data_IF_494168210383
#
_entry.id   IF_494168210383
#
_cell.length_a   1.000
_cell.length_b   1.000
_cell.length_c   1.000
_cell.angle_alpha   90.00
_cell.angle_beta   90.00
_cell.angle_gamma   90.00
#
_symmetry.space_group_name_H-M   'P 1'
#
loop_
_entity.id
_entity.type
_entity.pdbx_description
1 polymer ?
#
# COMPACT_ATOMS: atom_id res chain seq x y z
N UNK A 1 1.23 -16.45 18.00
CA UNK A 1 2.12 -15.83 17.52
C UNK A 1 1.21 -15.16 16.42
N UNK A 2 1.12 -13.82 16.55
CA UNK A 2 -0.50 -13.12 15.96
C UNK A 2 0.37 -12.57 14.07
N UNK A 3 -0.21 -13.30 13.67
CA UNK A 3 0.08 -12.59 12.37
C UNK A 3 -0.77 -12.07 11.75
N UNK A 4 -0.77 -10.72 11.88
CA UNK A 4 -1.75 -9.31 11.41
C UNK A 4 -1.61 -9.15 9.74
N UNK A 5 -2.42 -9.69 9.01
CA UNK A 5 -2.48 -9.88 7.59
C UNK A 5 -4.23 -8.26 7.16
N UNK A 6 -3.04 -7.26 6.96
CA UNK A 6 -3.67 -5.77 6.10
C UNK A 6 -3.76 -6.10 4.54
N UNK A 7 -5.01 -7.21 4.49
CA UNK A 7 -5.08 -7.09 2.98
C UNK A 7 -5.74 -5.58 2.59
N UNK A 8 -5.18 -4.49 2.06
CA UNK A 8 -4.84 -3.14 1.52
C UNK A 8 -6.55 -3.59 0.72
N UNK A 9 -7.54 -3.38 1.03
CA UNK A 9 -8.25 -3.27 -0.06
C UNK A 9 -8.73 -1.76 0.01
N UNK A 10 -8.14 -1.18 -0.42
CA UNK A 10 -8.82 0.39 -1.25
C UNK A 10 -9.56 -0.04 -2.45
N UNK A 11 -10.61 -0.36 -3.08
CA UNK A 11 -11.35 -0.11 -3.42
C UNK A 11 -12.13 1.38 -3.31
N UNK A 12 -11.73 2.58 -3.79
CA UNK A 12 -12.34 3.54 -4.37
C UNK A 12 -13.67 3.29 -4.73
N UNK A 13 -14.69 3.07 -4.05
CA UNK A 13 -16.45 2.80 -4.17
C UNK A 13 -16.74 3.92 -3.32
N UNK A 14 -16.13 5.29 -3.14
CA UNK A 14 -16.93 6.67 -3.09
C UNK A 14 -17.22 7.25 -3.92
N UNK A 15 -18.45 7.02 -4.96
CA UNK A 15 -19.61 7.68 -4.52
C UNK A 15 -20.97 6.93 -4.95
N UNK A 16 -21.15 6.10 -4.30
CA UNK A 16 -22.57 5.41 -4.28
C UNK A 16 -23.23 4.71 -3.02
N UNK A 17 -22.35 4.73 -1.87
CA UNK A 17 -22.18 4.08 -0.85
C UNK A 17 -22.26 4.26 0.60
N UNK A 18 -22.89 5.17 0.79
CA UNK A 18 -22.58 4.99 2.41
C UNK A 18 -23.41 6.87 2.90
N UNK A 19 -25.11 6.51 3.22
CA UNK A 19 -25.98 7.44 4.10
C UNK A 19 -24.75 8.09 5.44
N UNK A 20 -25.06 9.25 5.46
CA UNK A 20 -24.73 9.72 6.52
C UNK A 20 -24.29 9.75 8.06
N UNK A 21 -25.63 8.86 7.95
CA UNK A 21 -25.86 8.27 9.33
C UNK A 21 -24.62 7.37 9.96
N UNK A 22 -23.97 6.39 9.64
CA UNK A 22 -23.18 5.53 9.92
C UNK A 22 -21.79 6.37 10.68
N UNK A 23 -21.05 8.08 9.94
CA UNK A 23 -20.32 8.18 10.28
C UNK A 23 -20.64 8.67 11.68
N UNK A 24 -21.89 8.84 12.10
CA UNK A 24 -21.81 9.96 13.55
C UNK A 24 -21.58 8.91 14.49
N UNK A 25 -22.36 8.04 14.70
CA UNK A 25 -22.19 6.50 15.55
C UNK A 25 -21.13 6.11 15.51
N UNK A 26 -19.64 6.10 14.83
CA UNK A 26 -18.64 5.34 14.79
C UNK A 26 -17.72 6.71 15.84
N UNK A 27 -17.83 8.00 15.61
CA UNK A 27 -17.52 9.06 15.69
C UNK A 27 -17.80 9.59 17.40
N UNK A 28 -19.06 9.13 17.85
CA UNK A 28 -19.08 8.97 19.45
C UNK A 28 -18.40 8.07 19.87
N UNK A 29 -18.59 6.48 19.49
CA UNK A 29 -17.78 6.01 20.19
C UNK A 29 -16.49 5.68 20.82
N UNK A 30 -15.42 7.28 20.47
CA UNK A 30 -14.24 7.19 20.37
C UNK A 30 -14.12 8.35 21.70
N UNK A 31 -15.42 9.20 22.01
CA UNK A 31 -15.56 10.15 22.84
C UNK A 31 -15.34 9.27 24.43
N UNK A 32 -16.18 8.63 24.61
CA UNK A 32 -16.52 7.93 25.86
C UNK A 32 -15.11 6.98 26.50
N UNK A 33 -13.77 6.58 25.92
CA UNK A 33 -13.14 6.25 26.20
C UNK A 33 -12.12 6.40 27.11
N UNK A 34 -11.83 7.95 27.52
CA UNK A 34 -10.94 8.39 28.12
C UNK A 34 -11.02 9.49 29.24
N UNK A 35 -11.81 8.86 30.42
CA UNK A 35 -11.45 9.40 31.47
C UNK A 35 -11.33 8.62 32.62
N UNK A 36 -10.55 8.21 32.98
CA UNK A 36 -9.99 7.83 34.64
C UNK A 36 -8.38 8.25 35.10
N UNK A 37 -7.46 8.96 35.69
CA UNK A 37 -6.74 9.27 35.74
C UNK A 37 -6.61 9.16 37.65
N UNK A 38 -6.46 8.13 38.08
CA UNK A 38 -5.94 8.30 39.26
C UNK A 38 -4.13 8.02 39.61
N UNK A 39 -3.91 9.12 40.61
CA UNK A 39 -2.56 9.20 41.05
C UNK A 39 -2.37 8.46 42.23
N UNK A 40 -1.23 7.66 41.87
CA UNK A 40 -0.37 6.64 42.88
C UNK A 40 1.62 7.21 42.67
N UNK A 41 2.07 7.69 44.14
CA UNK A 41 3.40 8.18 43.57
C UNK A 41 4.76 6.99 44.69
N UNK A 42 5.46 7.40 44.29
CA UNK A 42 6.54 6.83 43.79
C UNK A 42 7.26 5.34 44.52
N UNK A 43 7.30 4.04 43.86
CA UNK A 43 8.09 3.69 44.09
C UNK A 43 9.57 2.87 43.26
N UNK A 44 10.75 2.70 43.84
CA UNK A 44 12.07 2.94 43.31
C UNK A 44 11.95 1.75 42.45
N UNK A 45 13.40 1.57 41.50
CA UNK A 45 14.02 0.81 40.45
C UNK A 45 13.06 -0.32 39.56
N UNK A 46 13.31 -0.34 38.41
CA UNK A 46 14.74 -0.43 37.42
C UNK A 46 14.74 0.06 36.53
N UNK A 47 15.61 0.70 36.00
CA UNK A 47 16.22 1.04 34.28
C UNK A 47 15.77 0.69 33.87
N UNK A 48 14.84 0.22 32.80
CA UNK A 48 14.29 -0.11 31.07
C UNK A 48 14.24 0.83 30.65
N UNK A 49 15.20 0.92 29.41
CA UNK A 49 15.35 1.68 28.64
C UNK A 49 13.78 1.70 27.99
N UNK A 50 13.25 2.98 27.49
CA UNK A 50 12.12 3.22 27.11
C UNK A 50 11.77 2.68 25.67
N UNK A 51 10.55 2.41 25.46
CA UNK A 51 10.08 2.29 24.56
C UNK A 51 10.20 2.52 23.26
N UNK A 52 10.52 1.33 22.46
CA UNK A 52 9.88 1.72 20.80
C UNK A 52 8.60 1.98 20.70
N UNK A 53 7.91 3.22 20.68
CA UNK A 53 6.53 3.21 19.76
C UNK A 53 7.20 3.49 18.45
N UNK A 54 7.45 2.28 17.57
CA UNK A 54 7.31 2.24 16.06
C UNK A 54 6.32 3.33 15.58
N UNK A 55 6.75 4.28 14.31
CA UNK A 55 6.16 4.60 13.84
C UNK A 55 5.07 4.00 12.74
N UNK A 56 3.51 3.73 13.05
CA UNK A 56 2.94 2.60 12.39
C UNK A 56 3.11 2.99 10.36
N UNK A 57 3.21 2.14 9.97
CA UNK A 57 3.47 2.53 8.37
C UNK A 57 2.28 2.95 7.85
N UNK A 58 3.00 4.06 6.88
CA UNK A 58 1.77 4.65 6.36
C UNK A 58 1.78 3.78 4.95
N UNK A 59 0.51 3.56 5.08
CA UNK A 59 0.42 2.94 3.42
C UNK A 59 -0.70 3.15 2.08
N UNK A 60 -0.94 3.21 0.98
CA UNK A 60 -1.54 4.00 0.04
C UNK A 60 -1.89 3.17 -0.81
N UNK A 61 -3.17 3.61 -1.75
CA UNK A 61 -3.25 3.23 -3.02
C UNK A 61 -3.37 4.64 -3.90
N UNK A 62 -3.12 4.86 -5.16
CA UNK A 62 -3.07 5.79 -6.01
C UNK A 62 -3.17 5.44 -7.56
N UNK A 63 -4.60 5.67 -7.90
CA UNK A 63 -4.84 5.61 -9.14
C UNK A 63 -4.51 6.79 -10.00
N UNK A 64 -3.59 6.70 -10.94
CA UNK A 64 -3.20 8.33 -11.71
C UNK A 64 -3.64 7.43 -13.11
N UNK A 65 -4.73 8.24 -13.13
CA UNK A 65 -5.31 7.95 -14.61
C UNK A 65 -4.58 8.09 -15.42
N UNK A 66 -4.30 7.14 -16.33
CA UNK A 66 -3.32 7.29 -17.51
C UNK A 66 -1.77 7.57 -17.01
N UNK A 67 -1.41 7.43 -16.57
CA UNK A 67 0.10 7.70 -16.07
C UNK A 67 0.91 7.52 -17.41
N UNK A 68 1.21 7.81 -18.58
CA UNK A 68 1.84 7.73 -19.58
C UNK A 68 2.47 8.74 -20.01
N UNK A 69 3.50 8.51 -21.29
CA UNK A 69 4.50 9.59 -21.93
C UNK A 69 3.97 11.07 -21.49
N UNK A 70 2.63 11.45 -22.20
CA UNK A 70 2.21 12.76 -22.08
C UNK A 70 2.33 13.41 -20.73
N UNK A 71 1.69 13.04 -19.52
CA UNK A 71 1.95 12.73 -18.48
C UNK A 71 3.15 13.03 -17.63
N UNK A 72 4.24 12.25 -17.91
CA UNK A 72 5.42 12.28 -17.62
C UNK A 72 6.03 13.41 -18.31
N UNK A 73 5.77 14.30 -19.09
CA UNK A 73 6.37 15.17 -19.75
C UNK A 73 6.10 16.39 -18.98
N UNK A 74 5.08 16.58 -18.29
CA UNK A 74 4.08 17.53 -17.74
C UNK A 74 4.86 18.04 -16.51
N UNK A 75 5.66 18.63 -16.15
CA UNK A 75 6.80 18.95 -14.77
C UNK A 75 5.62 19.20 -13.53
N UNK A 76 4.32 20.08 -13.64
CA UNK A 76 3.66 20.45 -12.67
C UNK A 76 2.64 19.53 -12.09
N UNK A 77 2.30 18.72 -13.06
CA UNK A 77 1.80 17.19 -12.97
C UNK A 77 2.69 16.18 -12.18
N UNK A 78 3.91 16.35 -12.37
CA UNK A 78 4.88 15.19 -11.87
C UNK A 78 5.17 15.55 -10.48
N UNK A 79 5.30 16.75 -10.57
CA UNK A 79 6.02 17.22 -9.24
C UNK A 79 4.83 17.14 -7.65
N UNK A 80 3.50 16.86 -8.46
CA UNK A 80 2.08 16.89 -7.77
C UNK A 80 1.89 15.17 -6.95
N UNK A 81 2.54 14.43 -7.98
CA UNK A 81 2.62 12.89 -8.21
C UNK A 81 3.58 12.59 -6.88
N UNK A 82 4.47 13.09 -7.68
CA UNK A 82 5.95 12.66 -6.60
C UNK A 82 5.28 13.16 -5.00
N UNK A 83 5.28 14.28 -5.22
CA UNK A 83 5.30 14.52 -3.28
C UNK A 83 3.79 13.53 -2.97
N UNK A 84 2.99 13.44 -3.15
CA UNK A 84 2.11 12.57 -3.16
C UNK A 84 2.43 11.14 -2.50
N UNK A 85 3.67 10.47 -3.52
CA UNK A 85 4.22 9.11 -2.98
C UNK A 85 4.81 9.29 -2.22
N UNK A 86 5.53 10.25 -1.84
CA UNK A 86 6.95 10.42 -0.69
C UNK A 86 5.90 10.54 0.49
N UNK A 87 4.71 10.64 0.74
CA UNK A 87 3.86 10.78 2.13
C UNK A 87 3.90 9.31 2.47
N UNK A 88 4.25 8.63 1.87
CA UNK A 88 3.54 6.87 1.68
C UNK A 88 5.14 6.40 2.21
N UNK A 89 4.94 4.99 3.13
CA UNK A 89 5.99 4.07 3.25
C UNK A 89 5.76 3.16 2.24
N UNK A 90 4.51 2.74 1.67
CA UNK A 90 4.25 1.87 0.94
C UNK A 90 2.75 2.74 -0.17
N UNK A 91 3.33 2.56 -0.95
CA UNK A 91 2.24 2.42 -1.99
C UNK A 91 2.14 2.27 -3.60
N UNK A 92 0.77 1.86 -3.80
CA UNK A 92 0.59 1.38 -4.99
C UNK A 92 0.03 2.07 -5.88
N UNK A 93 0.69 2.64 -7.29
CA UNK A 93 0.50 3.43 -8.33
C UNK A 93 -0.07 2.40 -9.32
N UNK A 94 -1.39 2.62 -9.76
CA UNK A 94 -1.99 2.28 -10.70
C UNK A 94 -2.49 2.81 -11.97
N UNK A 95 -2.64 2.46 -12.87
CA UNK A 95 -2.31 2.95 -14.26
C UNK A 95 -1.20 3.67 -14.83
N UNK A 96 -0.83 2.91 -14.24
CA UNK A 96 1.25 3.34 -15.05
C UNK A 96 1.12 2.26 -16.52
N UNK A 97 1.65 3.47 -18.00
CA UNK A 97 1.16 3.10 -19.08
C UNK A 97 2.52 2.74 -20.09
N UNK A 98 3.02 2.81 -19.05
CA UNK A 98 4.55 2.37 -19.59
C UNK A 98 5.85 2.10 -19.13
N UNK A 99 6.54 0.83 -19.47
CA UNK A 99 7.75 0.38 -18.21
C UNK A 99 9.46 0.83 -19.04
N UNK A 100 9.00 1.87 -19.81
CA UNK A 100 10.77 2.55 -20.33
C UNK A 100 11.36 2.89 -19.37
N UNK A 101 12.30 2.60 -19.12
CA UNK A 101 13.39 2.74 -18.10
C UNK A 101 13.99 4.14 -17.78
N UNK A 102 13.89 5.30 -18.50
CA UNK A 102 13.79 6.44 -18.68
C UNK A 102 12.98 6.95 -17.85
N UNK A 103 11.67 6.76 -17.89
CA UNK A 103 10.24 7.26 -17.45
C UNK A 103 10.26 6.79 -15.88
N UNK A 104 10.43 5.63 -16.16
CA UNK A 104 10.22 4.96 -14.25
C UNK A 104 12.04 5.16 -13.57
N UNK A 105 12.98 5.66 -13.82
CA UNK A 105 14.29 6.16 -12.97
C UNK A 105 14.15 7.21 -12.91
N UNK A 106 13.53 8.16 -13.64
CA UNK A 106 13.09 9.51 -14.08
C UNK A 106 12.31 9.96 -12.53
N UNK A 107 11.01 9.40 -12.62
CA UNK A 107 10.43 8.87 -11.33
C UNK A 107 10.28 8.51 -10.09
N UNK A 108 11.32 7.45 -10.36
CA UNK A 108 11.95 6.89 -8.81
C UNK A 108 12.81 8.31 -8.38
N UNK A 109 13.82 8.70 -8.90
CA UNK A 109 14.92 9.33 -8.52
C UNK A 109 14.29 10.54 -8.31
N UNK A 110 12.94 11.50 -8.76
CA UNK A 110 11.99 12.62 -8.91
C UNK A 110 11.87 12.05 -7.66
N UNK A 111 11.26 11.35 -7.05
CA UNK A 111 10.04 10.82 -5.97
C UNK A 111 11.33 11.14 -4.74
N UNK A 112 12.38 10.28 -4.62
CA UNK A 112 13.88 10.64 -4.12
C UNK A 112 14.19 12.14 -3.73
N UNK A 113 13.76 12.88 -4.27
CA UNK A 113 13.64 14.43 -4.15
C UNK A 113 13.37 14.99 -3.32
N UNK A 114 11.91 14.22 -3.29
CA UNK A 114 11.08 15.03 -2.39
C UNK A 114 10.93 13.76 -1.25
N UNK A 115 11.94 12.97 -0.75
CA UNK A 115 11.29 12.20 0.72
C UNK A 115 12.08 12.63 1.72
N UNK A 116 11.40 12.46 2.73
CA UNK A 116 12.11 12.84 4.15
C UNK A 116 13.36 12.98 4.33
N UNK A 117 13.73 13.54 5.32
CA UNK A 117 15.60 12.86 5.56
C UNK A 117 15.56 11.66 5.79
N UNK A 118 17.12 11.17 5.49
CA UNK A 118 17.18 9.69 6.04
C UNK A 118 16.18 8.80 5.36
N UNK A 119 15.23 8.93 4.64
CA UNK A 119 14.33 7.88 4.00
C UNK A 119 14.85 7.74 2.24
N UNK A 120 15.08 6.83 1.42
CA UNK A 120 15.27 6.20 0.53
C UNK A 120 14.26 5.42 -0.31
N UNK A 121 13.69 5.82 -1.42
CA UNK A 121 12.48 4.88 -1.85
C UNK A 121 13.34 4.07 -2.89
N UNK A 122 12.67 3.01 -3.10
CA UNK A 122 12.88 1.94 -4.22
C UNK A 122 11.16 1.44 -5.07
N UNK A 123 11.08 0.91 -6.01
CA UNK A 123 10.10 0.71 -7.00
C UNK A 123 10.04 -0.86 -7.42
N UNK A 124 9.29 -1.44 -7.45
CA UNK A 124 8.92 -2.49 -8.23
C UNK A 124 7.84 -1.84 -9.32
N UNK A 125 7.84 -2.97 -10.49
CA UNK A 125 6.43 -2.70 -11.50
C UNK A 125 5.79 -4.12 -11.78
N UNK A 126 4.78 -4.20 -11.83
CA UNK A 126 3.98 -5.38 -12.33
C UNK A 126 4.17 -5.74 -13.94
N UNK A 127 3.71 -7.46 -14.15
CA UNK A 127 3.90 -7.07 -15.70
C UNK A 127 2.57 -6.65 -15.98
N UNK A 128 2.91 -5.85 -17.25
CA UNK A 128 2.11 -5.06 -17.94
C UNK A 128 0.89 -6.21 -18.42
N UNK A 129 -0.44 -5.56 -18.32
CA UNK A 129 -1.48 -6.25 -19.15
C UNK A 129 -1.35 -6.22 -20.40
N UNK A 130 -1.70 -7.48 -21.00
CA UNK A 130 -1.17 -8.13 -22.22
C UNK A 130 -1.91 -6.91 -23.61
N UNK A 131 -3.10 -6.52 -23.28
CA UNK A 131 -3.69 -5.43 -23.97
C UNK A 131 -3.76 -3.91 -23.94
N UNK A 132 -3.89 -3.72 -22.35
CA UNK A 132 -4.20 -2.71 -22.33
C UNK A 132 -2.71 -2.14 -21.73
N UNK A 133 -1.79 -2.44 -22.18
CA UNK A 133 -0.23 -2.36 -21.18
C UNK A 133 -0.07 -1.66 -20.10
N UNK A 134 -1.49 -1.77 -19.21
CA UNK A 134 -1.55 -1.41 -17.99
C UNK A 134 -0.45 -2.06 -17.13
N UNK A 135 0.02 -0.84 -16.30
CA UNK A 135 1.25 -1.95 -15.00
C UNK A 135 0.57 -0.85 -13.76
N UNK A 136 1.03 -1.69 -13.00
CA UNK A 136 0.79 -1.23 -11.29
C UNK A 136 2.03 -1.31 -10.81
N UNK A 137 2.87 -0.36 -9.86
CA UNK A 137 4.42 -0.14 -9.37
C UNK A 137 4.04 0.32 -7.95
N UNK A 138 4.89 -0.68 -6.66
CA UNK A 138 4.88 -0.39 -5.45
C UNK A 138 6.15 0.60 -5.47
N UNK A 139 5.72 1.32 -4.77
CA UNK A 139 7.24 2.63 -4.28
C UNK A 139 7.11 2.20 -2.60
N UNK A 140 8.32 1.97 -2.19
CA UNK A 140 8.63 1.48 -0.77
C UNK A 140 9.48 2.04 -0.07
N UNK A 141 9.72 2.69 0.96
CA UNK A 141 11.00 3.01 1.73
C UNK A 141 12.27 1.90 2.06
N UNK A 142 13.50 1.78 1.76
CA UNK A 142 14.34 0.77 1.63
C UNK A 142 14.82 0.72 3.22
N UNK A 143 14.15 1.33 3.82
CA UNK A 143 15.05 2.11 5.21
C UNK A 143 13.60 1.05 6.45
N UNK A 144 12.72 1.07 5.87
CA UNK A 144 11.38 0.19 6.27
C UNK A 144 11.16 -1.12 5.81
N UNK A 145 11.42 -1.75 4.62
CA UNK A 145 10.50 -2.32 3.65
C UNK A 145 11.72 -3.08 3.37
N UNK A 146 11.94 -4.10 2.97
CA UNK A 146 12.29 -4.96 1.76
C UNK A 146 12.14 -6.18 1.05
N UNK A 147 11.56 -6.19 0.09
CA UNK A 147 11.19 -7.49 -0.60
C UNK A 147 11.81 -8.06 -0.76
N UNK A 148 11.15 -9.54 0.02
CA UNK A 148 11.63 -11.02 0.09
C UNK A 148 10.76 -11.74 -1.05
N UNK A 149 10.10 -11.62 -1.74
CA UNK A 149 9.69 -11.86 -3.36
C UNK A 149 8.41 -11.23 -3.49
N UNK A 150 7.93 -11.09 -4.69
CA UNK A 150 7.35 -10.27 -5.54
C UNK A 150 7.02 -11.59 -6.97
N UNK A 151 5.42 -11.70 -7.21
CA UNK A 151 5.13 -11.79 -8.79
C UNK A 151 3.44 -11.21 -8.85
N UNK A 152 3.56 -11.70 -10.53
CA UNK A 152 1.83 -11.14 -10.82
C UNK A 152 1.21 -12.97 -10.81
N UNK A 153 0.33 -12.68 -10.46
CA UNK A 153 -0.64 -13.83 -10.20
C UNK A 153 -0.87 -14.46 -11.74
N UNK A 154 -0.89 -15.45 -12.23
CA UNK A 154 -0.69 -16.64 -13.30
C UNK A 154 -2.50 -15.99 -13.45
N UNK A 155 -3.32 -16.43 -12.84
CA UNK A 155 -4.71 -16.08 -13.20
C UNK A 155 -4.99 -17.43 -14.13
N UNK A 156 -5.29 -18.89 -14.08
CA UNK A 156 -5.43 -19.36 -14.61
C UNK A 156 -6.84 -19.44 -15.41
N UNK A 157 -7.70 -19.49 -14.71
CA UNK A 157 -9.03 -19.61 -14.49
C UNK A 157 -9.06 -18.31 -15.32
N UNK A 158 -8.85 -16.92 -15.38
CA UNK A 158 -8.82 -15.97 -16.17
C UNK A 158 -9.71 -15.35 -15.99
N UNK A 159 -9.99 -15.05 -14.24
CA UNK A 159 -11.04 -13.93 -13.33
C UNK A 159 -10.75 -13.18 -13.42
N UNK A 160 -9.63 -12.50 -13.36
CA UNK A 160 -8.81 -11.12 -13.77
C UNK A 160 -8.68 -10.45 -14.64
N UNK A 161 -9.40 -9.05 -14.60
CA UNK A 161 -9.08 -8.45 -16.18
C UNK A 161 -7.24 -8.20 -16.31
N UNK A 162 -7.12 -7.48 -15.19
CA UNK A 162 -5.78 -7.37 -14.65
C UNK A 162 -5.00 -8.38 -13.76
N UNK A 163 -4.06 -9.05 -13.91
CA UNK A 163 -2.92 -9.98 -12.90
C UNK A 163 -3.00 -9.16 -11.60
N UNK A 164 -3.33 -9.67 -10.86
CA UNK A 164 -3.13 -8.57 -9.57
C UNK A 164 -1.29 -9.29 -9.51
N UNK A 165 -0.71 -7.91 -8.69
CA UNK A 165 0.69 -8.05 -8.42
C UNK A 165 1.12 -8.58 -6.54
N UNK A 166 1.31 -9.76 -6.36
CA UNK A 166 1.62 -9.85 -5.10
C UNK A 166 2.96 -9.48 -5.00
N UNK A 167 3.40 -8.95 -3.45
CA UNK A 167 4.84 -8.21 -2.94
C UNK A 167 4.58 -8.70 -1.37
N UNK A 168 5.90 -9.78 -1.23
CA UNK A 168 6.08 -10.31 0.11
C UNK A 168 6.64 -9.38 1.01
N UNK A 169 6.87 -8.47 1.70
CA UNK A 169 7.59 -7.81 2.49
C UNK A 169 8.19 -7.99 3.72
N UNK A 170 9.68 -7.93 3.97
CA UNK A 170 9.92 -8.32 5.63
C UNK A 170 10.58 -6.29 5.65
N UNK A 171 9.87 -6.11 7.54
CA UNK A 171 10.03 -4.87 7.88
C UNK A 171 10.50 -5.39 9.01
N UNK A 172 12.00 -4.53 9.59
CA UNK A 172 12.74 -4.68 10.17
C UNK A 172 12.62 -3.36 11.52
N UNK A 173 11.55 -2.38 11.07
CA UNK A 173 10.98 -1.71 11.81
C UNK A 173 9.50 -1.98 12.13
N UNK A 174 8.98 -3.20 12.03
CA UNK A 174 7.95 -3.50 12.69
C UNK A 174 8.14 -5.06 13.36
N UNK A 175 7.76 -4.04 14.97
CA UNK A 175 7.27 -5.12 16.25
C UNK A 175 7.14 -6.72 15.99
N UNK A 176 6.07 -6.50 15.69
CA UNK A 176 4.95 -7.32 15.77
C UNK A 176 4.62 -8.08 14.74
N UNK A 177 4.63 -7.64 13.20
CA UNK A 177 4.95 -8.21 12.31
C UNK A 177 5.89 -7.91 10.79
N UNK A 178 7.09 -8.27 11.36
CA UNK A 178 8.16 -9.02 10.44
C UNK A 178 8.29 -8.70 8.89
N UNK A 179 6.75 -9.52 8.62
CA UNK A 179 7.02 -9.93 7.43
C UNK A 179 5.17 -10.01 7.04
N UNK A 180 4.90 -9.38 6.24
CA UNK A 180 3.63 -9.11 5.41
C UNK A 180 3.60 -8.98 3.77
N UNK A 181 2.12 -9.34 3.19
CA UNK A 181 2.26 -10.12 1.76
C UNK A 181 1.38 -9.03 1.42
N UNK A 182 1.24 -7.94 0.29
CA UNK A 182 0.39 -6.96 -0.25
C UNK A 182 0.06 -7.70 -1.58
N UNK A 183 -1.26 -7.39 -1.98
CA UNK A 183 -1.98 -7.70 -3.20
C UNK A 183 -2.46 -6.31 -3.81
N UNK A 184 -1.62 -5.64 -4.99
CA UNK A 184 -1.83 -4.39 -5.70
C UNK A 184 -2.72 -5.38 -6.69
N UNK A 185 -4.17 -4.34 -6.63
CA UNK A 185 -5.23 -4.81 -8.00
C UNK A 185 -6.02 -3.84 -7.97
N UNK A 186 -5.90 -3.39 -9.37
CA UNK A 186 -6.88 -2.51 -10.18
C UNK A 186 -8.37 -2.97 -10.82
N UNK A 187 -9.26 -3.27 -9.70
CA UNK A 187 -10.52 -3.75 -10.23
C UNK A 187 -11.25 -3.31 -11.48
N UNK A 188 -11.65 -3.76 -12.31
CA UNK A 188 -12.55 -3.73 -13.53
C UNK A 188 -14.27 -3.12 -13.31
N UNK A 189 -14.32 -2.09 -13.46
CA UNK A 189 -16.00 -1.83 -13.03
C UNK A 189 -16.89 -2.59 -13.58
N UNK A 190 -16.30 -3.05 -14.52
CA UNK A 190 -17.50 -4.28 -14.98
C UNK A 190 -17.70 -5.46 -14.80
N UNK A 191 -16.75 -5.70 -13.61
CA UNK A 191 -16.20 -6.94 -13.69
C UNK A 191 -16.61 -7.42 -12.14
N UNK A 192 -16.49 -6.03 -10.93
CA UNK A 192 -16.16 -5.96 -9.63
C UNK A 192 -16.48 -7.40 -8.94
N UNK A 193 -17.75 -7.78 -8.97
CA UNK A 193 -18.14 -8.90 -8.09
C UNK A 193 -17.22 -10.02 -8.21
N UNK A 194 -16.75 -10.88 -9.70
CA UNK A 194 -15.93 -11.50 -10.26
C UNK A 194 -14.81 -11.76 -9.77
N UNK A 195 -14.54 -10.17 -10.01
CA UNK A 195 -12.56 -10.25 -9.79
C UNK A 195 -12.71 -9.95 -7.62
N UNK A 196 -13.34 -9.51 -7.31
CA UNK A 196 -13.34 -9.32 -5.94
C UNK A 196 -13.55 -10.77 -5.07
N UNK A 197 -14.52 -11.68 -5.63
CA UNK A 197 -14.69 -13.12 -5.35
C UNK A 197 -13.17 -13.80 -5.90
N UNK A 198 -12.43 -13.83 -6.66
CA UNK A 198 -11.16 -14.39 -7.36
C UNK A 198 -10.18 -13.82 -6.46
N UNK A 199 -9.90 -12.77 -5.45
CA UNK A 199 -9.32 -12.00 -4.41
C UNK A 199 -9.40 -12.66 -3.47
N UNK A 200 -10.10 -13.60 -3.05
CA UNK A 200 -10.55 -13.92 -1.62
C UNK A 200 -9.72 -16.11 -2.28
N UNK A 201 -10.02 -16.39 -3.54
CA UNK A 201 -9.26 -17.43 -3.67
C UNK A 201 -7.72 -17.35 -3.57
N UNK A 202 -7.61 -16.13 -4.18
CA UNK A 202 -6.22 -15.42 -4.53
C UNK A 202 -5.36 -15.53 -2.93
N UNK A 203 -5.86 -14.85 -2.22
CA UNK A 203 -5.49 -14.26 -0.86
C UNK A 203 -5.02 -16.11 0.05
N UNK A 204 -5.96 -17.27 0.25
CA UNK A 204 -5.95 -18.20 0.45
C UNK A 204 -4.99 -18.98 0.16
N UNK A 205 -4.57 -18.92 -1.56
CA UNK A 205 -3.46 -19.27 -2.55
C UNK A 205 -1.75 -18.60 -1.80
N UNK A 206 -2.11 -17.51 -1.86
CA UNK A 206 -0.87 -16.60 -1.29
C UNK A 206 -0.50 -16.79 -0.05
N UNK A 207 -1.73 -17.01 0.63
CA UNK A 207 -1.35 -17.56 2.55
C UNK A 207 -1.06 -18.89 2.07
N UNK A 208 -1.51 -20.18 1.67
CA UNK A 208 -0.71 -21.07 1.58
C UNK A 208 0.89 -21.31 0.86
N UNK A 209 0.78 -20.68 -0.08
CA UNK A 209 1.94 -20.36 -0.34
C UNK A 209 3.14 -19.75 -0.05
N UNK A 210 2.89 -18.96 1.21
CA UNK A 210 3.94 -18.06 1.53
C UNK A 210 3.78 -18.01 3.11
N UNK A 211 3.15 -18.41 4.12
CA UNK A 211 2.58 -18.12 5.34
C UNK A 211 2.52 -19.88 5.88
#
# INVERSE_FOLDING_TARGET
MDFAFVTLLFTLLISQILSESEWQKYAETRRVGNSVRKKEQPNKVSTEESKVVERPLHIGSYNIQTLGKKKFQNIDIMSTIEKIISRYDLILVMEVMTSESHFMEKLLRDVNAFRPPGAVYNMTLSEGHPQTKEHCAFFYRVDKLQIARMESYSDPAQQFYRKPFFVLFNSPTLRDMKRFGVIGHHVKPSQVVQELNALADLYDHVKEKYF
#
